data_IF_252314052331
#
_entry.id   IF_252314052331
#
_cell.length_a   1.000
_cell.length_b   1.000
_cell.length_c   1.000
_cell.angle_alpha   90.00
_cell.angle_beta   90.00
_cell.angle_gamma   90.00
#
_symmetry.space_group_name_H-M   'P 1'
#
loop_
_entity.id
_entity.type
_entity.pdbx_description
1 polymer ?
#
# COMPACT_ATOMS: atom_id res chain seq x y z
N UNK A 1 7.60 -42.31 26.02
CA UNK A 1 6.72 -40.86 25.84
C UNK A 1 7.13 -39.84 24.42
N UNK A 2 6.71 -40.30 23.87
CA UNK A 2 6.50 -40.03 22.38
C UNK A 2 5.28 -40.35 21.40
N UNK A 3 4.28 -40.14 21.66
CA UNK A 3 2.79 -40.53 20.98
C UNK A 3 1.92 -39.75 20.95
N UNK A 4 1.98 -38.80 21.76
CA UNK A 4 0.88 -37.59 22.33
C UNK A 4 1.07 -36.30 21.74
N UNK A 5 2.12 -36.05 20.61
CA UNK A 5 2.52 -34.38 20.27
C UNK A 5 1.85 -34.90 18.54
N UNK A 6 0.97 -35.97 18.52
CA UNK A 6 1.13 -36.40 16.74
C UNK A 6 -0.55 -35.95 16.54
N UNK A 7 -1.40 -35.52 17.47
CA UNK A 7 -3.24 -35.59 17.39
C UNK A 7 -3.56 -33.97 17.38
N UNK A 8 -2.42 -32.84 17.51
CA UNK A 8 -3.07 -31.36 16.85
C UNK A 8 -2.33 -31.17 15.45
N UNK A 9 -2.50 -31.63 14.72
CA UNK A 9 -2.35 -30.68 13.79
C UNK A 9 -2.69 -29.65 13.28
N UNK A 10 -1.86 -28.91 13.13
CA UNK A 10 -2.03 -26.94 13.06
C UNK A 10 -3.07 -26.62 12.09
N UNK A 11 -4.34 -25.87 12.88
CA UNK A 11 -5.47 -26.09 12.05
C UNK A 11 -5.16 -24.19 10.88
N UNK A 12 -5.36 -24.81 9.73
CA UNK A 12 -5.27 -24.05 8.83
C UNK A 12 -5.79 -22.75 9.01
N UNK A 13 -5.35 -21.80 8.84
CA UNK A 13 -6.27 -20.81 8.76
C UNK A 13 -7.32 -19.97 7.83
N UNK A 14 -8.40 -19.03 8.20
CA UNK A 14 -9.47 -19.25 7.15
C UNK A 14 -9.52 -16.94 7.60
N UNK A 15 -9.89 -16.95 6.42
CA UNK A 15 -10.32 -15.46 6.94
C UNK A 15 -11.10 -15.35 8.03
N UNK A 16 -11.85 -15.67 8.22
CA UNK A 16 -12.73 -15.40 10.07
C UNK A 16 -11.87 -15.26 10.92
N UNK A 17 -10.12 -15.79 10.83
CA UNK A 17 -9.34 -15.88 11.74
C UNK A 17 -8.45 -14.28 11.96
N UNK A 18 -9.29 -13.57 10.55
CA UNK A 18 -8.30 -12.13 11.17
C UNK A 18 -9.82 -11.48 11.14
N UNK A 19 -9.78 -10.51 12.36
CA UNK A 19 -11.11 -9.32 11.72
C UNK A 19 -10.53 -8.21 12.08
N UNK A 20 -11.12 -7.14 10.74
CA UNK A 20 -10.73 -6.29 10.89
C UNK A 20 -12.09 -5.16 11.57
N UNK A 21 -11.45 -3.91 12.09
CA UNK A 21 -12.44 -2.85 12.30
C UNK A 21 -13.53 -1.96 11.25
N UNK A 22 -14.59 -2.60 10.92
CA UNK A 22 -14.97 -2.47 9.47
C UNK A 22 -16.15 -1.18 9.79
N UNK A 23 -16.26 -0.59 10.84
CA UNK A 23 -17.63 0.27 11.55
C UNK A 23 -17.83 1.03 9.65
N UNK A 24 -19.06 1.10 9.62
CA UNK A 24 -19.47 2.04 8.81
C UNK A 24 -18.89 1.17 6.79
N UNK A 25 -17.97 0.67 7.00
CA UNK A 25 -17.57 -0.14 5.59
C UNK A 25 -18.58 -1.40 4.90
N UNK A 26 -18.93 -1.16 3.75
CA UNK A 26 -19.93 -2.05 2.72
C UNK A 26 -19.40 -2.60 2.09
N UNK A 27 -19.47 -4.28 2.72
CA UNK A 27 -19.38 -5.20 2.12
C UNK A 27 -19.59 -5.81 0.72
N UNK A 28 -19.18 -6.01 -0.30
CA UNK A 28 -19.41 -5.48 -1.68
C UNK A 28 -18.57 -7.40 -2.60
N UNK A 29 -17.89 -8.03 -1.83
CA UNK A 29 -17.21 -8.87 -2.35
C UNK A 29 -16.89 -10.17 -0.52
N UNK A 30 -17.35 -11.46 -1.12
CA UNK A 30 -17.10 -12.35 0.08
C UNK A 30 -16.85 -13.76 -0.68
N UNK A 31 -15.61 -14.51 -0.17
CA UNK A 31 -15.58 -15.48 -0.87
C UNK A 31 -14.26 -16.59 0.56
N UNK A 32 -14.39 -17.66 -0.02
CA UNK A 32 -13.30 -18.70 0.80
C UNK A 32 -12.04 -18.19 1.15
N UNK A 33 -11.41 -17.24 0.32
CA UNK A 33 -10.43 -16.78 0.17
C UNK A 33 -10.10 -15.56 0.08
N UNK A 34 -10.78 -14.33 -0.16
CA UNK A 34 -10.61 -13.11 0.11
C UNK A 34 -12.15 -12.44 0.88
N UNK A 35 -11.95 -11.25 0.63
CA UNK A 35 -13.36 -10.76 1.18
C UNK A 35 -12.71 -9.10 1.06
N UNK A 36 -13.87 -8.25 0.67
CA UNK A 36 -13.41 -7.08 0.01
C UNK A 36 -14.91 -5.63 0.68
N UNK A 37 -14.47 -4.72 1.03
CA UNK A 37 -15.50 -3.70 1.16
C UNK A 37 -15.02 -2.15 0.70
N UNK A 38 -16.29 -1.32 0.72
CA UNK A 38 -15.79 0.23 -0.20
C UNK A 38 -16.25 1.26 1.83
N UNK A 39 -15.16 1.67 2.01
CA UNK A 39 -15.00 2.74 2.87
C UNK A 39 -16.15 3.84 2.66
N UNK A 40 -16.34 4.92 3.23
CA UNK A 40 -17.12 5.52 3.45
C UNK A 40 -16.40 6.53 2.69
N UNK A 41 -15.25 7.03 2.40
CA UNK A 41 -14.89 7.73 1.52
C UNK A 41 -14.24 6.73 0.50
N UNK A 42 -15.17 5.79 -0.20
CA UNK A 42 -14.97 5.38 -1.33
C UNK A 42 -13.66 4.93 -2.24
N UNK A 43 -12.94 4.45 -0.54
CA UNK A 43 -11.51 3.61 -1.29
C UNK A 43 -12.31 2.33 -0.48
N UNK A 44 -11.20 1.57 -1.59
CA UNK A 44 -11.45 -0.17 -1.89
C UNK A 44 -10.75 -1.04 -0.52
N UNK A 45 -10.86 -1.65 0.45
CA UNK A 45 -10.31 -2.14 1.09
C UNK A 45 -10.55 -4.14 0.90
N UNK A 46 -9.11 -4.51 1.16
CA UNK A 46 -9.23 -5.83 0.99
C UNK A 46 -8.84 -6.98 1.43
N UNK A 47 -8.97 -7.93 2.21
CA UNK A 47 -8.33 -9.38 2.98
C UNK A 47 -8.68 -10.54 2.68
N UNK A 48 -7.67 -10.95 1.96
CA UNK A 48 -7.07 -11.85 1.49
C UNK A 48 -6.18 -12.75 2.35
N UNK A 49 -6.22 -14.47 2.08
CA UNK A 49 -5.73 -15.63 2.74
C UNK A 49 -4.77 -16.08 1.33
N UNK A 50 -3.44 -16.54 1.47
CA UNK A 50 -2.83 -16.94 0.75
C UNK A 50 -2.12 -18.19 1.04
N UNK A 51 -1.87 -18.89 0.11
CA UNK A 51 -0.35 -19.83 0.63
C UNK A 51 0.85 -19.37 1.80
N UNK A 52 1.64 -19.95 2.41
CA UNK A 52 3.06 -19.82 2.97
C UNK A 52 3.58 -19.26 2.22
N UNK A 53 4.29 -17.74 2.26
CA UNK A 53 5.37 -17.06 1.38
C UNK A 53 6.63 -17.28 2.14
N UNK A 54 7.85 -17.59 0.94
CA UNK A 54 9.14 -17.68 2.07
C UNK A 54 9.28 -16.01 0.86
N UNK A 55 10.28 -15.26 1.65
CA UNK A 55 10.72 -14.18 1.00
C UNK A 55 12.09 -14.07 1.43
N UNK A 56 12.80 -13.71 0.45
CA UNK A 56 14.38 -13.87 0.47
C UNK A 56 15.17 -13.32 1.57
N UNK A 57 14.18 -12.51 2.51
CA UNK A 57 14.76 -11.30 3.49
C UNK A 57 14.25 -11.82 4.64
N UNK A 58 14.38 -11.40 6.28
CA UNK A 58 13.95 -11.46 7.21
C UNK A 58 13.03 -10.20 7.39
N UNK A 59 12.13 -11.12 8.08
CA UNK A 59 11.15 -9.34 8.38
C UNK A 59 11.64 -8.09 8.74
N UNK A 60 12.64 -8.22 10.08
CA UNK A 60 13.11 -7.24 11.02
C UNK A 60 14.51 -6.72 9.93
N UNK A 61 14.62 -7.16 8.23
CA UNK A 61 15.87 -6.79 8.22
C UNK A 61 14.76 -6.01 7.33
N UNK A 62 14.33 -4.82 7.49
CA UNK A 62 13.61 -3.46 6.59
C UNK A 62 14.50 -3.24 4.94
N UNK A 63 15.60 -2.73 5.40
CA UNK A 63 16.72 -2.79 4.69
C UNK A 63 16.54 -3.63 3.39
N UNK A 64 16.64 -5.11 3.40
CA UNK A 64 16.75 -6.23 2.52
C UNK A 64 15.46 -5.94 1.95
N UNK A 65 14.30 -5.94 2.65
CA UNK A 65 13.15 -5.77 2.53
C UNK A 65 12.58 -4.32 1.52
N UNK A 66 12.77 -3.48 1.94
CA UNK A 66 12.84 -2.09 1.07
C UNK A 66 13.32 -2.53 -0.28
N UNK A 67 15.04 -3.05 -0.32
CA UNK A 67 15.62 -3.26 -1.89
C UNK A 67 14.48 -3.98 -2.36
N UNK A 68 13.73 -5.23 -1.77
CA UNK A 68 13.22 -6.24 -2.34
C UNK A 68 12.03 -5.69 -3.57
N UNK A 69 11.66 -5.24 -2.29
CA UNK A 69 9.64 -4.36 -2.76
C UNK A 69 10.34 -3.38 -3.97
N UNK A 70 11.05 -2.47 -3.63
CA UNK A 70 11.70 -1.50 -4.47
C UNK A 70 11.86 -2.18 -6.59
N UNK A 71 12.47 -3.41 -5.91
CA UNK A 71 12.78 -3.97 -7.05
C UNK A 71 11.96 -4.54 -7.85
N UNK A 72 10.90 -5.50 -7.11
CA UNK A 72 9.48 -5.87 -7.76
C UNK A 72 8.90 -5.03 -7.91
N UNK A 73 8.44 -3.78 -7.47
CA UNK A 73 7.08 -2.77 -7.56
C UNK A 73 7.62 -1.95 -8.88
N UNK A 74 9.08 -1.89 -9.54
CA UNK A 74 9.25 -1.63 -10.69
C UNK A 74 9.13 -2.05 -11.58
N UNK A 75 9.54 -3.45 -11.92
CA UNK A 75 9.40 -4.70 -12.70
C UNK A 75 7.79 -4.12 -13.05
N UNK A 76 6.61 -3.20 -12.36
CA UNK A 76 5.51 -3.55 -13.22
C UNK A 76 5.01 -1.98 -13.27
N UNK A 77 5.93 -1.27 -13.09
CA UNK A 77 5.51 0.21 -13.26
C UNK A 77 5.34 0.87 -12.48
N UNK A 78 5.73 0.78 -11.18
CA UNK A 78 5.28 1.26 -9.97
C UNK A 78 5.89 1.72 -9.27
N UNK A 79 5.89 2.76 -7.90
CA UNK A 79 7.22 3.28 -6.92
C UNK A 79 6.64 2.36 -5.65
N UNK A 80 7.53 1.89 -5.51
CA UNK A 80 7.57 2.03 -3.27
C UNK A 80 7.76 3.22 -2.59
N UNK A 81 6.95 3.52 -2.04
CA UNK A 81 6.97 4.64 -1.17
C UNK A 81 7.60 4.41 0.36
N UNK A 82 7.06 3.86 0.78
CA UNK A 82 7.20 3.39 2.34
C UNK A 82 6.91 2.07 2.71
N UNK A 83 8.09 1.63 3.58
CA UNK A 83 8.18 0.04 3.73
C UNK A 83 8.53 -0.08 5.38
N UNK A 84 7.39 -0.37 6.28
CA UNK A 84 7.54 -0.25 7.66
C UNK A 84 7.60 -1.94 8.45
N UNK A 85 8.32 -2.11 9.13
CA UNK A 85 7.60 -3.51 10.26
C UNK A 85 6.74 -2.78 11.07
N UNK A 86 5.65 -4.09 11.05
CA UNK A 86 4.75 -3.93 12.27
C UNK A 86 5.01 -4.83 13.48
N UNK A 87 4.63 -4.73 14.53
CA UNK A 87 3.68 -5.75 15.58
C UNK A 87 2.14 -5.95 15.74
N UNK A 88 1.75 -7.35 14.92
CA UNK A 88 0.23 -7.48 15.08
C UNK A 88 -0.08 -8.52 15.95
N UNK A 89 -0.14 -8.33 17.39
CA UNK A 89 -0.47 -8.90 18.78
C UNK A 89 0.53 -9.75 18.74
N UNK A 90 2.11 -9.35 18.94
CA UNK A 90 3.42 -10.15 19.01
C UNK A 90 3.34 -10.84 17.94
N UNK A 91 3.00 -10.95 16.98
CA UNK A 91 3.28 -11.29 15.13
C UNK A 91 3.94 -10.44 14.65
N UNK A 92 5.26 -10.85 13.90
CA UNK A 92 6.42 -9.83 13.02
C UNK A 92 5.35 -9.72 11.49
N UNK A 93 5.28 -8.30 11.05
CA UNK A 93 4.45 -8.15 9.87
C UNK A 93 4.96 -6.74 8.94
N UNK A 94 4.58 -6.62 7.82
CA UNK A 94 5.17 -5.44 6.58
C UNK A 94 4.50 -4.61 6.63
N UNK A 95 4.39 -3.27 6.29
CA UNK A 95 3.41 -2.75 5.62
C UNK A 95 4.05 -1.69 4.61
N UNK A 96 4.24 -1.79 3.52
CA UNK A 96 4.60 -1.31 2.12
C UNK A 96 3.44 -0.45 1.96
N UNK A 97 3.51 0.93 0.92
CA UNK A 97 2.86 1.55 0.59
C UNK A 97 3.28 2.22 -1.14
N UNK A 98 2.75 2.07 -1.75
CA UNK A 98 2.81 2.33 -3.45
C UNK A 98 2.50 2.73 -3.87
N UNK A 99 2.68 3.62 -5.22
CA UNK A 99 2.07 4.40 -6.25
C UNK A 99 2.44 3.36 -7.41
N UNK A 100 1.20 3.43 -8.25
CA UNK A 100 1.09 3.33 -9.93
C UNK A 100 0.15 4.33 -10.51
N UNK A 101 0.46 3.91 -12.21
CA UNK A 101 -0.23 4.81 -12.56
C UNK A 101 -1.52 3.97 -12.99
N UNK A 102 -3.11 4.97 -12.92
CA UNK A 102 -4.30 4.34 -12.96
C UNK A 102 -4.66 3.62 -14.09
N UNK A 103 -4.90 2.08 -14.50
CA UNK A 103 -4.70 1.00 -15.27
C UNK A 103 -6.04 1.67 -16.11
N UNK A 104 -6.74 2.82 -15.75
CA UNK A 104 -7.69 3.08 -16.89
C UNK A 104 -7.15 3.81 -18.13
N UNK A 105 -7.60 3.00 -19.28
CA UNK A 105 -7.30 3.77 -20.51
C UNK A 105 -7.23 5.33 -20.67
N UNK A 106 -6.11 5.68 -20.76
CA UNK A 106 -6.27 7.47 -21.24
C UNK A 106 -6.31 8.25 -19.59
N UNK A 107 -6.04 7.72 -18.60
CA UNK A 107 -5.94 7.93 -17.57
C UNK A 107 -4.57 9.20 -16.94
N UNK A 108 -4.31 9.83 -16.51
CA UNK A 108 -3.23 10.45 -15.73
C UNK A 108 -3.41 10.34 -14.01
N UNK A 109 -4.54 9.89 -13.57
CA UNK A 109 -4.61 9.52 -12.46
C UNK A 109 -3.70 8.72 -11.59
N UNK A 110 -2.99 8.29 -10.67
CA UNK A 110 -2.47 7.57 -9.87
C UNK A 110 -3.33 6.53 -9.17
N UNK A 111 -2.83 5.50 -9.21
CA UNK A 111 -3.60 4.91 -8.04
C UNK A 111 -2.52 4.41 -6.67
N UNK A 112 -2.78 4.49 -5.60
CA UNK A 112 -2.45 3.95 -4.56
C UNK A 112 -2.97 2.64 -3.49
N UNK A 113 -1.87 2.39 -3.30
CA UNK A 113 -1.86 0.74 -2.64
C UNK A 113 -0.95 0.82 -1.44
N UNK A 114 -1.86 0.40 -0.31
CA UNK A 114 -1.07 0.26 1.41
C UNK A 114 -1.46 -1.01 1.39
N UNK A 115 -0.52 -2.34 1.81
CA UNK A 115 -0.56 -3.52 1.82
C UNK A 115 0.03 -4.05 3.52
N UNK A 116 -0.76 -4.67 4.24
CA UNK A 116 0.07 -4.97 5.46
C UNK A 116 0.01 -6.71 4.85
N UNK A 117 1.23 -7.46 5.39
CA UNK A 117 1.76 -8.63 5.07
C UNK A 117 1.66 -9.19 6.17
N UNK A 118 0.98 -10.29 6.56
CA UNK A 118 1.24 -10.71 8.02
C UNK A 118 1.09 -12.36 7.88
N UNK A 119 2.38 -12.68 8.04
CA UNK A 119 2.79 -14.19 7.68
C UNK A 119 2.23 -14.76 8.93
N UNK A 120 1.94 -15.94 8.90
CA UNK A 120 1.28 -16.92 9.81
C UNK A 120 1.57 -18.32 9.64
N UNK A 121 1.58 -19.64 10.58
CA UNK A 121 3.07 -20.35 10.23
C UNK A 121 2.18 -21.31 8.85
N UNK A 122 1.05 -21.38 8.81
CA UNK A 122 0.44 -21.72 7.61
C UNK A 122 -0.48 -21.29 6.47
N UNK A 123 -0.34 -19.64 6.35
CA UNK A 123 -0.62 -18.45 5.41
C UNK A 123 -0.02 -17.80 5.65
N UNK A 124 -0.67 -16.46 4.41
CA UNK A 124 -0.22 -14.99 4.61
C UNK A 124 -1.71 -14.52 4.99
N UNK A 125 -1.91 -13.63 5.49
CA UNK A 125 -3.14 -12.46 5.39
C UNK A 125 -2.50 -11.57 4.89
N UNK A 126 -3.04 -10.93 4.00
CA UNK A 126 -2.45 -9.58 3.18
C UNK A 126 -3.97 -8.99 3.11
N UNK A 127 -3.68 -7.39 3.59
CA UNK A 127 -4.57 -7.03 3.86
C UNK A 127 -4.56 -5.42 2.50
N UNK A 128 -4.60 -5.28 1.66
CA UNK A 128 -4.96 -3.67 1.04
C UNK A 128 -5.94 -2.94 1.33
N UNK A 129 -5.27 -1.49 1.44
CA UNK A 129 -6.07 -0.40 1.75
C UNK A 129 -5.60 0.46 -0.46
N UNK A 130 -6.92 0.79 -0.83
CA UNK A 130 -6.61 0.99 -2.03
C UNK A 130 -7.49 2.15 -2.72
N UNK A 131 -6.67 3.20 -3.11
CA UNK A 131 -7.56 4.43 -3.59
C UNK A 131 -6.61 5.11 -5.24
N UNK A 132 -7.47 5.52 -6.13
CA UNK A 132 -7.50 5.81 -7.27
C UNK A 132 -7.90 7.33 -7.20
N UNK A 133 -6.52 8.65 -7.62
CA UNK A 133 -6.81 9.74 -7.73
C UNK A 133 -7.80 10.12 -9.19
N UNK A 134 -8.50 11.08 -8.61
CA UNK A 134 -9.72 11.42 -9.23
C UNK A 134 -10.04 12.79 -9.35
N UNK A 135 -10.34 13.43 -10.18
CA UNK A 135 -10.48 15.18 -10.09
C UNK A 135 -8.88 15.76 -10.39
N UNK A 136 -8.76 16.96 -9.80
CA UNK A 136 -7.56 17.52 -9.22
C UNK A 136 -6.42 17.27 -9.76
N UNK A 137 -5.70 16.30 -10.39
CA UNK A 137 -4.66 15.26 -10.33
C UNK A 137 -3.38 16.36 -10.46
N UNK A 138 -2.41 15.96 -9.58
CA UNK A 138 -1.12 16.72 -9.65
C UNK A 138 -1.16 17.81 -8.51
N UNK A 139 -2.46 18.29 -7.83
CA UNK A 139 -2.55 19.23 -7.02
C UNK A 139 -1.47 19.16 -5.93
N UNK A 140 -1.15 17.91 -5.10
CA UNK A 140 -0.44 17.63 -4.23
C UNK A 140 0.92 18.20 -4.37
N UNK A 141 1.12 17.81 -5.48
CA UNK A 141 2.82 17.93 -6.13
C UNK A 141 2.66 19.27 -6.38
N UNK A 142 1.82 20.09 -7.44
CA UNK A 142 2.05 21.24 -7.54
C UNK A 142 2.50 22.09 -5.82
N UNK A 143 1.59 22.40 -4.97
CA UNK A 143 1.59 22.98 -3.71
C UNK A 143 2.95 22.43 -3.01
N UNK A 144 3.51 21.20 -2.74
CA UNK A 144 4.57 20.88 -2.20
C UNK A 144 5.58 21.23 -3.12
N UNK A 145 5.85 21.26 -4.33
CA UNK A 145 6.59 21.89 -5.31
C UNK A 145 6.75 23.01 -5.12
N UNK A 146 5.47 23.87 -4.96
CA UNK A 146 5.86 25.52 -4.40
C UNK A 146 6.40 25.93 -2.88
N UNK A 147 5.82 25.15 -1.75
CA UNK A 147 6.50 25.40 -0.72
C UNK A 147 7.94 25.03 -0.69
N UNK A 148 8.26 23.75 -0.91
CA UNK A 148 10.07 23.27 -1.47
C UNK A 148 10.69 24.67 -1.61
N UNK A 149 10.06 24.84 -2.69
CA UNK A 149 10.73 26.23 -3.19
C UNK A 149 11.25 27.29 -2.97
N UNK A 150 9.74 27.91 -2.35
CA UNK A 150 9.65 28.72 -0.71
C UNK A 150 10.85 28.59 0.02
N UNK A 151 11.12 27.17 0.93
CA UNK A 151 12.09 26.86 1.78
C UNK A 151 13.36 26.81 1.30
N UNK A 152 13.39 27.32 0.02
CA UNK A 152 14.93 26.70 -0.59
C UNK A 152 15.40 25.42 -0.50
N UNK A 153 14.96 24.02 -0.63
CA UNK A 153 14.91 22.80 -0.56
C UNK A 153 15.11 22.38 -1.69
N UNK A 154 14.51 22.75 -2.84
CA UNK A 154 14.71 22.52 -4.39
C UNK A 154 15.13 23.85 -4.72
N UNK A 155 16.71 23.89 -5.57
CA UNK A 155 17.40 24.63 -6.51
C UNK A 155 16.48 24.98 -7.56
N UNK A 156 16.76 26.02 -8.26
CA UNK A 156 15.64 26.76 -9.28
C UNK A 156 16.33 25.61 -10.41
N UNK A 157 15.88 25.12 -11.37
CA UNK A 157 16.23 24.51 -12.36
C UNK A 157 17.10 25.38 -13.63
N UNK A 158 18.37 24.52 -14.06
CA UNK A 158 19.09 25.43 -15.13
C UNK A 158 18.51 24.77 -16.57
N UNK A 159 18.11 24.27 -16.57
CA UNK A 159 17.87 22.92 -17.58
C UNK A 159 17.27 24.07 -18.54
N UNK A 160 17.32 24.03 -20.22
CA UNK A 160 16.28 24.06 -20.74
C UNK A 160 14.85 23.73 -20.42
N UNK A 161 13.84 24.01 -20.76
CA UNK A 161 12.29 23.69 -20.88
C UNK A 161 12.55 23.12 -21.87
N UNK A 162 12.02 21.60 -22.07
CA UNK A 162 11.66 20.71 -23.09
C UNK A 162 9.78 21.07 -23.99
N UNK A 163 10.78 21.79 -24.87
CA UNK A 163 9.11 22.33 -25.34
C UNK A 163 8.51 21.12 -25.92
N UNK A 164 7.17 20.90 -26.34
CA UNK A 164 6.53 19.64 -26.86
C UNK A 164 5.59 20.33 -27.59
N UNK A 165 4.94 19.79 -28.81
CA UNK A 165 4.37 20.48 -29.48
C UNK A 165 2.99 20.24 -29.67
N UNK A 166 2.42 19.67 -28.71
CA UNK A 166 1.08 19.52 -28.18
C UNK A 166 0.95 19.17 -26.87
N UNK A 167 -0.20 19.59 -26.09
CA UNK A 167 -0.76 18.72 -24.97
C UNK A 167 -1.01 17.36 -24.73
N UNK A 168 -1.41 16.53 -25.78
CA UNK A 168 -1.34 15.25 -26.16
C UNK A 168 0.33 14.47 -26.10
N UNK A 169 1.12 15.34 -26.97
CA UNK A 169 2.64 14.44 -26.54
C UNK A 169 3.26 15.18 -25.04
N UNK A 170 2.51 16.26 -24.32
CA UNK A 170 3.33 15.92 -22.79
C UNK A 170 1.70 15.25 -21.98
N UNK A 171 0.96 14.35 -22.31
CA UNK A 171 -0.09 13.38 -21.46
C UNK A 171 0.66 11.85 -22.24
N UNK A 172 1.08 11.66 -23.36
CA UNK A 172 1.89 10.42 -23.75
C UNK A 172 3.07 10.05 -23.06
N UNK A 173 3.80 11.54 -22.64
CA UNK A 173 5.01 11.10 -22.27
C UNK A 173 4.68 10.83 -20.66
N UNK A 174 3.59 11.90 -20.08
CA UNK A 174 3.71 11.73 -18.42
C UNK A 174 3.37 9.95 -18.25
N UNK A 175 2.37 9.65 -19.02
CA UNK A 175 2.08 8.31 -18.97
C UNK A 175 2.88 6.99 -19.05
N UNK A 176 4.30 7.41 -20.05
CA UNK A 176 5.12 6.72 -20.16
C UNK A 176 6.25 6.63 -19.05
N UNK A 177 6.09 7.76 -18.40
CA UNK A 177 6.97 8.00 -17.34
C UNK A 177 7.41 7.30 -16.47
N UNK A 178 8.44 6.71 -15.98
CA UNK A 178 8.67 5.88 -15.05
C UNK A 178 8.11 6.75 -13.29
N UNK A 179 7.90 6.16 -12.70
CA UNK A 179 7.20 6.54 -11.53
C UNK A 179 8.73 6.26 -10.64
N UNK A 180 8.13 7.51 -9.27
CA UNK A 180 9.32 7.61 -8.48
C UNK A 180 8.47 8.27 -7.74
N UNK A 181 9.50 7.73 -6.33
CA UNK A 181 8.76 8.63 -5.31
C UNK A 181 9.53 10.27 -4.81
N UNK A 182 8.15 10.81 -5.21
CA UNK A 182 8.48 12.61 -5.01
C UNK A 182 8.59 12.98 -3.40
N UNK A 183 8.90 13.82 -3.38
CA UNK A 183 8.49 14.79 -2.00
C UNK A 183 7.28 14.98 -1.67
N UNK A 184 6.37 15.15 -2.42
CA UNK A 184 4.96 15.08 -2.42
C UNK A 184 4.43 14.29 -1.63
N UNK A 185 4.88 12.96 -2.14
CA UNK A 185 4.63 11.09 -1.30
C UNK A 185 4.93 11.48 -0.08
N UNK A 186 6.05 12.45 0.32
CA UNK A 186 6.29 12.48 2.39
C UNK A 186 5.02 12.32 2.86
N UNK A 187 4.82 11.26 4.15
CA UNK A 187 3.60 11.41 5.18
C UNK A 187 3.21 13.14 5.72
N UNK A 188 4.35 13.46 5.87
CA UNK A 188 4.36 15.43 6.71
C UNK A 188 3.02 16.08 5.71
N UNK A 189 2.68 15.57 4.64
CA UNK A 189 2.06 16.19 3.69
C UNK A 189 0.40 15.68 4.08
N UNK A 190 0.53 14.79 4.82
CA UNK A 190 -1.30 14.14 4.79
C UNK A 190 -1.75 14.74 5.17
N UNK A 191 -1.64 15.70 6.63
CA UNK A 191 -2.20 16.19 6.84
C UNK A 191 -2.75 17.96 6.18
N UNK A 192 -2.34 18.18 5.24
CA UNK A 192 -2.64 19.41 4.30
C UNK A 192 -3.28 18.90 3.31
N UNK A 193 -3.50 17.21 3.36
CA UNK A 193 -4.51 16.67 1.88
C UNK A 193 -5.28 15.81 2.46
N UNK A 194 -5.68 15.22 3.55
CA UNK A 194 -7.24 14.83 3.96
C UNK A 194 -7.56 13.86 2.63
N UNK A 195 -8.35 14.05 2.06
CA UNK A 195 -8.85 13.96 0.91
C UNK A 195 -7.89 13.10 -0.11
N UNK A 196 -6.64 13.22 -0.31
CA UNK A 196 -5.63 13.02 -0.91
C UNK A 196 -5.83 10.90 -1.12
N UNK A 197 -5.78 10.22 -2.35
CA UNK A 197 -6.01 8.72 -1.80
C UNK A 197 -4.53 8.85 -1.21
N UNK A 198 -3.50 9.14 -1.21
CA UNK A 198 -2.36 8.64 -0.48
C UNK A 198 -2.60 8.28 0.85
N UNK A 199 -2.70 10.12 1.38
CA UNK A 199 -3.66 10.08 2.70
C UNK A 199 -4.50 8.97 3.14
N UNK A 200 -5.55 8.72 2.42
CA UNK A 200 -6.99 8.10 2.90
C UNK A 200 -6.07 6.57 2.86
N UNK A 201 -5.55 6.40 1.83
CA UNK A 201 -5.06 5.03 2.05
C UNK A 201 -4.13 4.12 3.23
N UNK A 202 -3.20 5.52 3.76
CA UNK A 202 -2.08 5.03 4.56
C UNK A 202 -2.96 5.93 6.05
N UNK A 203 -4.25 6.38 6.07
CA UNK A 203 -4.72 6.74 7.07
C UNK A 203 -6.01 4.78 7.55
N UNK A 204 -6.71 3.88 6.20
CA UNK A 204 -7.60 3.34 6.44
C UNK A 204 -5.89 2.09 6.63
N UNK A 205 -5.10 2.09 6.25
CA UNK A 205 -4.22 1.08 6.35
C UNK A 205 -3.81 0.68 7.79
N UNK A 206 -3.38 2.19 8.70
CA UNK A 206 -2.83 2.46 10.29
C UNK A 206 -4.23 2.07 10.78
N UNK A 207 -5.67 2.03 10.34
CA UNK A 207 -6.99 1.47 11.18
C UNK A 207 -6.66 0.38 11.44
N UNK A 208 -6.55 -0.32 10.26
CA UNK A 208 -6.30 -1.43 10.06
C UNK A 208 -5.47 -2.19 10.86
N UNK A 209 -3.87 -1.84 11.17
CA UNK A 209 -3.24 -2.50 11.74
C UNK A 209 -3.35 -2.24 13.64
N UNK A 210 -3.85 -1.46 14.14
CA UNK A 210 -3.90 -0.97 15.02
C UNK A 210 -5.23 -1.90 15.73
N UNK A 211 -5.96 -2.10 15.09
CA UNK A 211 -7.19 -2.90 15.40
C UNK A 211 -7.09 -4.43 14.73
N UNK A 212 -6.61 -4.99 14.01
CA UNK A 212 -6.52 -6.15 13.79
C UNK A 212 -6.72 -6.93 15.21
N UNK A 213 -7.46 -8.19 15.18
CA UNK A 213 -7.89 -9.03 16.15
C UNK A 213 -7.64 -10.80 15.35
N UNK A 214 -6.61 -11.20 15.79
CA UNK A 214 -6.01 -12.47 15.57
C UNK A 214 -6.74 -13.59 16.63
N UNK A 215 -7.05 -14.88 15.53
CA UNK A 215 -7.60 -15.91 16.80
C UNK A 215 -6.51 -16.60 16.86
N UNK A 216 -6.99 -16.97 18.73
CA UNK A 216 -5.87 -16.95 19.90
C UNK A 216 -4.74 -18.35 18.97
N UNK A 217 -5.43 -19.53 17.96
CA UNK A 217 -5.00 -20.55 17.08
C UNK A 217 -4.05 -19.95 16.61
N UNK A 218 -3.88 -18.75 15.35
CA UNK A 218 -2.99 -18.65 14.41
C UNK A 218 -1.80 -17.71 14.79
N UNK A 219 -2.23 -17.66 16.04
CA UNK A 219 -0.51 -16.92 17.08
C UNK A 219 0.01 -17.77 17.91
N UNK A 220 -0.61 -19.01 17.27
CA UNK A 220 0.81 -19.90 18.18
C UNK A 220 1.32 -21.31 17.26
#
# INVERSE_FOLDING_TARGET
MSFLTSLFGHKKPRLTDLQLNIAGWQLYESGDTSMAWSTPEQSAVRLQLHAPVQWPFALHDIAAATQYWQQETAKIGGALLELTALDIQGMAALQGTFKYHDPTPGSLGMYFVAIIWLPVKQGLFQINAEAVEKGNTGFREAVVMDLQLKQGNIPPTTDEPELLDSADALFAKLRESELRCLPSDDRQYDEMFPEHPLSQVRRTIALCAQHIQLAKHVRQ
#
